data_IF_173256345519
#
_entry.id   IF_173256345519
#
_cell.length_a   1.000
_cell.length_b   1.000
_cell.length_c   1.000
_cell.angle_alpha   90.00
_cell.angle_beta   90.00
_cell.angle_gamma   90.00
#
_symmetry.space_group_name_H-M   'P 1'
#
loop_
_entity.id
_entity.type
_entity.pdbx_description
1 polymer ?
#
# COMPACT_ATOMS: atom_id res chain seq x y z
N UNK A 1 86.66 30.96 -27.82
CA UNK A 1 85.77 31.92 -28.49
C UNK A 1 84.83 30.88 -28.29
N UNK A 2 83.42 31.44 -26.92
CA UNK A 2 82.03 30.92 -27.10
C UNK A 2 80.93 31.99 -26.22
N UNK A 3 80.40 32.89 -26.73
CA UNK A 3 79.96 33.96 -26.23
C UNK A 3 78.50 33.88 -24.59
N UNK A 4 79.11 34.25 -24.08
CA UNK A 4 77.92 34.24 -23.41
C UNK A 4 76.55 34.70 -22.96
N UNK A 5 75.23 34.41 -22.68
CA UNK A 5 73.71 34.53 -23.13
C UNK A 5 73.64 35.44 -22.05
N UNK A 6 73.13 36.34 -21.90
CA UNK A 6 72.28 37.45 -21.42
C UNK A 6 70.92 36.72 -20.28
N UNK A 7 70.53 36.67 -19.23
CA UNK A 7 69.65 36.68 -18.63
C UNK A 7 68.39 36.87 -19.12
N UNK A 8 67.17 36.55 -19.25
CA UNK A 8 65.44 37.41 -19.32
C UNK A 8 64.80 37.30 -17.83
N UNK A 9 64.44 38.94 -17.51
CA UNK A 9 64.03 39.22 -16.80
C UNK A 9 62.29 38.87 -16.97
N UNK A 10 61.93 37.52 -16.10
CA UNK A 10 60.46 37.61 -15.71
C UNK A 10 59.79 38.35 -15.12
N UNK A 11 58.22 39.44 -15.35
CA UNK A 11 57.88 40.10 -14.29
C UNK A 11 57.04 39.44 -13.46
N UNK A 12 56.77 39.70 -12.28
CA UNK A 12 55.70 38.97 -11.37
C UNK A 12 54.17 39.00 -11.64
N UNK A 13 53.78 37.99 -12.43
CA UNK A 13 52.41 37.82 -12.68
C UNK A 13 51.79 37.57 -11.60
N UNK A 14 52.33 37.38 -10.23
CA UNK A 14 51.71 37.34 -8.98
C UNK A 14 51.14 38.00 -8.26
N UNK A 15 51.92 39.13 -8.27
CA UNK A 15 51.20 40.61 -7.92
C UNK A 15 49.84 40.61 -8.16
N UNK A 16 49.56 40.96 -9.39
CA UNK A 16 48.40 41.22 -10.01
C UNK A 16 47.41 40.17 -9.72
N UNK A 17 47.49 39.16 -9.52
CA UNK A 17 46.41 37.49 -9.14
C UNK A 17 46.00 38.24 -7.56
N UNK A 18 46.79 38.33 -7.02
CA UNK A 18 46.83 38.39 -5.39
C UNK A 18 45.87 40.33 -5.41
N UNK A 19 46.11 41.26 -5.98
CA UNK A 19 45.27 41.92 -5.93
C UNK A 19 43.85 42.16 -6.58
N UNK A 20 43.92 41.22 -7.61
CA UNK A 20 42.52 41.05 -7.94
C UNK A 20 41.49 40.00 -7.09
N UNK A 21 41.66 39.00 -6.17
CA UNK A 21 41.45 38.18 -4.61
C UNK A 21 41.15 39.05 -4.28
N UNK A 22 41.64 40.29 -3.70
CA UNK A 22 42.03 41.20 -2.36
C UNK A 22 40.45 41.81 -2.77
N UNK A 23 40.67 42.33 -4.11
CA UNK A 23 39.08 43.01 -4.72
C UNK A 23 37.70 42.48 -4.27
N UNK A 24 37.82 41.29 -5.33
CA UNK A 24 37.18 40.29 -5.11
C UNK A 24 35.92 40.13 -3.72
N UNK A 25 36.97 40.12 -2.88
CA UNK A 25 36.92 39.64 -1.48
C UNK A 25 36.39 40.74 -0.58
N UNK A 26 36.32 42.03 -0.93
CA UNK A 26 35.89 43.49 -0.69
C UNK A 26 34.41 43.43 -0.85
N UNK A 27 34.50 42.86 -2.99
CA UNK A 27 32.93 43.11 -3.33
C UNK A 27 31.99 42.36 -2.65
N UNK A 28 32.35 41.26 -2.17
CA UNK A 28 31.63 40.18 -1.56
C UNK A 28 31.52 40.39 -0.28
N UNK A 29 32.08 41.04 0.43
CA UNK A 29 31.69 41.48 1.63
C UNK A 29 30.82 42.85 1.82
N UNK A 30 31.19 44.36 0.81
CA UNK A 30 29.96 44.95 0.60
C UNK A 30 28.61 44.74 -0.04
N UNK A 31 28.60 43.94 -0.86
CA UNK A 31 27.37 43.24 -1.00
C UNK A 31 26.81 42.19 0.01
N UNK A 32 27.14 41.81 1.46
CA UNK A 32 26.56 40.84 1.85
C UNK A 32 26.32 42.14 2.79
N UNK A 33 27.13 43.19 3.15
CA UNK A 33 26.00 44.40 4.29
C UNK A 33 25.04 44.92 3.76
N UNK A 34 24.45 44.88 2.81
CA UNK A 34 23.80 45.83 1.65
C UNK A 34 21.90 45.16 1.46
N UNK A 35 22.36 43.98 1.79
CA UNK A 35 20.60 43.17 1.87
C UNK A 35 19.61 43.63 3.22
N UNK A 36 19.47 43.92 3.00
CA UNK A 36 18.08 44.75 3.89
C UNK A 36 17.58 43.54 4.54
N UNK A 37 17.20 43.56 6.31
CA UNK A 37 16.56 42.77 7.00
C UNK A 37 15.27 41.89 6.21
N UNK A 38 15.13 41.38 5.48
CA UNK A 38 13.85 40.23 5.02
C UNK A 38 13.58 39.45 5.62
N UNK A 39 12.52 40.28 6.66
CA UNK A 39 11.21 39.18 6.72
C UNK A 39 11.59 38.63 7.92
N UNK A 40 11.22 38.45 9.47
CA UNK A 40 10.50 37.36 10.29
C UNK A 40 10.37 36.26 9.74
N UNK A 41 11.29 35.24 8.93
CA UNK A 41 10.88 33.60 8.87
C UNK A 41 10.47 33.61 10.01
N UNK A 42 9.06 33.23 10.06
CA UNK A 42 7.68 33.13 11.09
C UNK A 42 8.78 31.00 10.70
N UNK A 43 9.67 30.67 11.60
CA UNK A 43 9.79 29.28 11.95
C UNK A 43 8.59 28.67 12.49
N UNK A 44 8.27 27.88 11.61
CA UNK A 44 6.74 26.74 12.10
C UNK A 44 7.41 26.45 13.44
N UNK A 45 6.05 26.83 14.81
CA UNK A 45 6.15 26.85 15.74
C UNK A 45 6.48 25.35 15.44
N UNK A 46 7.05 23.77 15.95
CA UNK A 46 7.29 22.69 15.76
C UNK A 46 6.52 22.39 17.16
N UNK A 47 5.24 22.03 17.45
CA UNK A 47 4.41 21.75 18.48
C UNK A 47 5.46 20.59 19.13
N UNK A 48 6.16 21.26 20.76
CA UNK A 48 6.72 20.41 21.38
C UNK A 48 5.94 19.47 21.79
N UNK A 49 4.81 18.95 22.10
CA UNK A 49 3.58 18.22 22.12
C UNK A 49 3.37 17.28 20.95
N UNK A 50 3.44 17.40 19.59
CA UNK A 50 3.36 16.45 18.74
C UNK A 50 4.96 16.14 18.71
N UNK A 51 5.62 16.33 18.61
CA UNK A 51 7.25 15.59 18.79
C UNK A 51 7.01 14.67 20.20
N UNK A 52 6.72 15.21 20.90
CA UNK A 52 6.65 14.13 22.40
C UNK A 52 5.67 12.42 21.96
N UNK A 53 4.58 12.62 21.30
CA UNK A 53 3.27 12.03 20.68
C UNK A 53 4.16 10.76 20.06
N UNK A 54 5.08 11.73 18.92
CA UNK A 54 5.28 10.46 17.93
C UNK A 54 6.92 9.84 18.84
N UNK A 55 7.47 10.99 19.55
CA UNK A 55 8.66 10.24 20.60
C UNK A 55 7.87 8.87 21.30
N UNK A 56 7.12 8.79 21.73
CA UNK A 56 6.14 8.05 23.05
C UNK A 56 5.88 6.84 22.23
N UNK A 57 4.80 7.14 20.93
CA UNK A 57 4.50 6.36 19.82
C UNK A 57 5.78 5.41 20.08
N UNK A 58 7.15 6.04 18.80
CA UNK A 58 8.19 4.89 19.08
C UNK A 58 8.76 4.14 19.63
N UNK A 59 8.86 4.76 21.00
CA UNK A 59 9.39 4.24 22.24
C UNK A 59 8.41 2.97 22.15
N UNK A 60 7.01 2.80 21.99
CA UNK A 60 5.87 1.70 21.90
C UNK A 60 6.33 0.95 20.89
N UNK A 61 6.83 1.05 19.59
CA UNK A 61 7.42 0.48 18.68
C UNK A 61 8.20 -0.23 19.03
N UNK A 62 9.39 0.09 19.32
CA UNK A 62 10.37 -0.16 19.86
C UNK A 62 10.40 -1.38 20.92
N UNK A 63 9.57 -1.17 21.84
CA UNK A 63 9.09 -2.00 22.95
C UNK A 63 8.67 -3.04 22.41
N UNK A 64 7.78 -3.37 21.36
CA UNK A 64 6.78 -4.10 20.32
C UNK A 64 7.60 -5.13 19.57
N UNK A 65 8.94 -4.24 19.52
CA UNK A 65 9.84 -5.12 18.42
C UNK A 65 10.80 -5.96 19.52
N UNK A 66 11.34 -5.41 20.74
CA UNK A 66 12.16 -5.99 21.55
C UNK A 66 11.47 -7.19 22.13
N UNK A 67 9.88 -7.58 22.62
CA UNK A 67 9.12 -8.19 22.95
C UNK A 67 9.00 -9.63 21.87
N UNK A 68 8.43 -9.11 20.32
CA UNK A 68 7.91 -9.70 19.47
C UNK A 68 8.51 -10.34 18.36
N UNK A 69 9.74 -9.42 18.03
CA UNK A 69 10.71 -9.28 16.96
C UNK A 69 11.55 -10.36 16.73
N UNK A 70 11.41 -11.32 17.61
CA UNK A 70 11.89 -12.89 17.46
C UNK A 70 13.62 -12.58 17.28
N UNK A 71 14.40 -11.15 18.24
CA UNK A 71 15.89 -11.10 18.34
C UNK A 71 16.03 -9.91 17.31
N UNK A 72 14.95 -9.16 16.91
CA UNK A 72 15.04 -7.88 15.98
C UNK A 72 15.35 -7.00 17.06
N UNK A 73 16.20 -5.75 16.98
CA UNK A 73 16.10 -4.53 17.54
C UNK A 73 15.44 -3.24 16.73
N UNK A 74 15.25 -2.53 17.71
CA UNK A 74 14.85 -1.07 17.02
C UNK A 74 16.06 0.07 18.38
N UNK A 75 16.68 0.64 16.66
CA UNK A 75 17.26 1.63 17.35
C UNK A 75 16.33 3.28 16.67
N UNK A 76 16.08 3.62 17.40
CA UNK A 76 15.40 5.05 17.30
C UNK A 76 16.53 5.88 16.77
N UNK A 77 16.24 6.85 15.81
CA UNK A 77 16.97 7.91 15.19
C UNK A 77 16.64 9.38 15.60
N UNK A 78 15.35 9.54 15.52
CA UNK A 78 14.83 10.96 16.31
C UNK A 78 13.17 10.37 15.78
N UNK A 79 12.25 11.38 15.45
CA UNK A 79 10.75 11.48 16.40
C UNK A 79 9.98 11.02 15.05
N UNK A 80 10.91 10.79 13.99
CA UNK A 80 10.34 9.45 13.00
C UNK A 80 11.31 8.84 12.28
N UNK A 81 12.25 8.37 12.43
CA UNK A 81 13.13 7.37 12.42
C UNK A 81 13.22 6.54 13.25
N UNK A 82 13.55 5.11 12.90
CA UNK A 82 14.29 4.05 13.45
C UNK A 82 15.06 3.27 12.16
N UNK A 83 15.81 2.49 12.85
CA UNK A 83 16.31 1.02 12.02
C UNK A 83 15.96 -0.06 13.00
N UNK A 84 15.60 -0.81 12.41
CA UNK A 84 15.25 -2.12 12.41
C UNK A 84 16.97 -3.49 12.22
N UNK A 85 17.05 -3.99 13.67
CA UNK A 85 18.52 -4.76 13.14
C UNK A 85 18.22 -6.01 13.56
N UNK A 86 18.77 -7.01 12.64
CA UNK A 86 18.73 -8.61 12.56
C UNK A 86 19.88 -8.72 14.12
N UNK A 87 19.88 -9.73 14.74
CA UNK A 87 20.54 -10.35 15.98
C UNK A 87 22.09 -10.26 15.25
N UNK A 88 22.95 -10.49 16.08
CA UNK A 88 24.48 -10.35 16.09
C UNK A 88 24.55 -11.99 15.56
N UNK A 89 25.58 -11.67 15.12
CA UNK A 89 25.89 -13.55 14.50
C UNK A 89 25.00 -13.59 13.08
N UNK A 90 24.38 -12.78 12.50
CA UNK A 90 22.85 -13.62 11.67
C UNK A 90 23.66 -13.34 10.28
N UNK A 91 23.35 -14.29 9.50
CA UNK A 91 24.19 -14.66 7.90
C UNK A 91 23.40 -14.17 7.19
N UNK A 92 24.07 -13.28 6.29
CA UNK A 92 22.95 -12.80 5.10
C UNK A 92 23.45 -13.66 3.95
N UNK A 93 23.07 -14.73 4.28
CA UNK A 93 23.28 -16.08 3.36
C UNK A 93 21.80 -15.28 1.41
N UNK A 94 21.17 -14.31 1.67
CA UNK A 94 20.34 -14.14 0.78
C UNK A 94 20.83 -13.32 -0.11
N UNK A 95 21.14 -14.04 -1.15
CA UNK A 95 21.84 -12.96 -2.33
C UNK A 95 20.50 -12.24 -3.45
N UNK A 96 20.43 -10.96 -3.29
CA UNK A 96 19.51 -10.28 -4.84
C UNK A 96 19.90 -10.27 -5.59
N UNK A 97 20.15 -11.19 -6.86
CA UNK A 97 20.11 -11.59 -8.38
C UNK A 97 19.92 -9.47 -8.84
N UNK A 98 18.83 -9.09 -8.48
CA UNK A 98 18.88 -7.61 -9.05
C UNK A 98 20.03 -6.32 -8.88
N UNK A 99 20.38 -6.49 -7.61
CA UNK A 99 20.89 -5.69 -7.06
C UNK A 99 22.32 -5.83 -6.67
N UNK A 100 23.14 -7.33 -7.19
CA UNK A 100 23.98 -7.77 -6.78
C UNK A 100 24.35 -8.02 -5.78
N UNK A 101 23.58 -7.75 -4.47
CA UNK A 101 24.25 -7.58 -2.95
C UNK A 101 23.45 -8.58 -2.16
N UNK A 102 23.86 -8.99 -1.28
CA UNK A 102 23.45 -9.53 -0.10
C UNK A 102 22.22 -9.00 0.84
N UNK A 103 21.45 -9.45 1.35
CA UNK A 103 20.44 -8.22 2.00
C UNK A 103 21.11 -8.06 2.92
N UNK A 104 20.80 -6.68 3.40
CA UNK A 104 21.68 -5.68 4.34
C UNK A 104 20.53 -6.84 5.84
N UNK A 105 21.18 -6.81 7.04
CA UNK A 105 20.81 -7.15 8.24
C UNK A 105 20.78 -5.29 9.18
N UNK A 106 19.83 -4.55 8.40
CA UNK A 106 19.62 -3.28 9.02
C UNK A 106 18.93 -2.71 8.09
N UNK A 107 17.58 -2.46 8.63
CA UNK A 107 16.68 -1.90 7.98
C UNK A 107 16.18 -0.40 8.23
N UNK A 108 15.87 0.60 7.90
CA UNK A 108 16.04 2.30 8.22
C UNK A 108 13.99 2.67 7.71
N UNK A 109 13.55 3.06 8.40
CA UNK A 109 12.20 3.25 8.79
C UNK A 109 11.99 4.22 8.74
N UNK A 110 11.14 5.29 8.20
CA UNK A 110 10.24 6.02 8.62
C UNK A 110 8.46 5.99 8.90
N UNK A 111 8.51 5.92 10.23
CA UNK A 111 7.56 5.80 11.16
C UNK A 111 6.33 6.72 10.81
N UNK A 112 6.82 7.76 10.57
CA UNK A 112 5.51 8.89 10.80
C UNK A 112 4.99 9.07 8.90
N UNK A 113 6.01 8.82 7.88
CA UNK A 113 5.67 8.17 6.36
C UNK A 113 4.78 7.13 6.59
N UNK A 114 4.74 5.50 7.31
CA UNK A 114 4.31 4.78 7.33
C UNK A 114 2.58 4.85 8.11
N UNK A 115 2.70 5.30 9.12
CA UNK A 115 1.65 5.92 9.52
C UNK A 115 0.44 6.30 8.80
N UNK A 116 0.86 7.39 8.25
CA UNK A 116 0.34 8.48 7.52
C UNK A 116 0.23 7.62 6.36
N UNK A 117 0.24 6.89 5.77
CA UNK A 117 0.64 5.79 4.54
C UNK A 117 -0.21 4.86 4.77
N UNK A 118 -0.58 4.17 6.05
CA UNK A 118 -1.41 3.15 6.27
C UNK A 118 -2.31 2.81 6.94
N UNK A 119 -2.78 4.65 7.45
CA UNK A 119 -3.90 5.48 8.00
C UNK A 119 -4.63 5.67 6.45
N UNK A 120 -4.12 6.22 5.46
CA UNK A 120 -5.00 6.43 4.51
C UNK A 120 -5.21 5.26 3.58
N UNK A 121 -4.88 4.21 3.41
CA UNK A 121 -5.44 3.12 3.18
C UNK A 121 -6.37 2.54 3.65
N UNK A 122 -6.50 2.53 5.21
CA UNK A 122 -8.31 2.71 5.58
C UNK A 122 -9.22 3.29 5.01
N UNK A 123 -8.81 4.45 4.47
CA UNK A 123 -9.89 5.07 3.97
C UNK A 123 -10.01 4.87 2.52
N UNK A 124 -9.38 3.94 1.74
CA UNK A 124 -9.67 4.30 0.59
C UNK A 124 -10.35 2.69 -0.23
N UNK A 125 -10.49 2.65 -1.79
CA UNK A 125 -11.04 1.46 -2.43
C UNK A 125 -9.69 1.30 -3.00
N UNK A 126 -9.07 -0.18 -2.93
CA UNK A 126 -8.06 -0.39 -3.53
C UNK A 126 -8.68 -1.56 -4.89
N UNK A 127 -9.69 -1.27 -5.29
CA UNK A 127 -10.44 -1.95 -6.48
C UNK A 127 -10.54 -0.69 -7.64
N UNK A 128 -10.07 -0.43 -9.05
CA UNK A 128 -10.28 -0.09 -10.16
C UNK A 128 -11.88 -0.15 -10.52
N UNK A 129 -12.96 1.12 -10.61
CA UNK A 129 -13.81 1.30 -10.66
C UNK A 129 -13.62 2.22 -11.60
N UNK A 130 -15.45 1.89 -12.78
CA UNK A 130 -15.43 3.54 -13.97
C UNK A 130 -15.39 5.03 -12.86
N UNK A 131 -16.01 4.97 -11.88
CA UNK A 131 -16.15 6.37 -11.34
C UNK A 131 -14.67 6.55 -11.11
N UNK A 132 -13.58 6.23 -11.26
CA UNK A 132 -12.40 6.73 -11.01
C UNK A 132 -11.83 6.93 -12.08
N UNK A 133 -12.50 5.96 -13.16
CA UNK A 133 -12.43 6.92 -14.40
C UNK A 133 -13.01 7.79 -15.57
N UNK A 134 -14.40 8.03 -14.77
CA UNK A 134 -14.82 9.04 -15.20
C UNK A 134 -14.46 10.44 -14.47
N UNK A 135 -13.88 10.41 -13.05
CA UNK A 135 -13.82 11.88 -12.36
C UNK A 135 -12.25 11.97 -12.79
N UNK A 136 -11.61 11.05 -13.39
CA UNK A 136 -10.59 11.67 -13.89
C UNK A 136 -10.46 12.62 -15.35
N UNK A 137 -10.02 13.57 -15.54
CA UNK A 137 -9.35 14.53 -16.97
C UNK A 137 -9.64 13.43 -18.21
N UNK A 138 -8.15 12.72 -18.20
CA UNK A 138 -7.63 11.68 -18.94
C UNK A 138 -8.07 10.45 -18.65
N UNK A 139 -9.16 9.98 -17.58
CA UNK A 139 -9.33 8.52 -17.05
C UNK A 139 -9.46 7.47 -18.11
N UNK A 140 -10.42 7.91 -19.11
CA UNK A 140 -10.48 7.08 -20.42
C UNK A 140 -9.53 6.65 -21.47
N UNK A 141 -8.64 8.27 -21.82
CA UNK A 141 -8.23 8.05 -22.64
C UNK A 141 -6.48 7.67 -22.36
N UNK A 142 -6.75 8.10 -21.46
CA UNK A 142 -4.55 7.94 -21.16
C UNK A 142 -4.45 6.97 -19.97
N UNK A 143 -5.57 6.63 -19.20
CA UNK A 143 -5.70 6.07 -18.18
C UNK A 143 -5.53 4.32 -18.21
N UNK A 144 -7.34 4.20 -18.78
CA UNK A 144 -7.47 3.22 -19.44
C UNK A 144 -6.37 1.70 -20.02
N UNK A 145 -6.09 2.58 -21.18
CA UNK A 145 -5.25 1.53 -22.20
C UNK A 145 -4.11 1.30 -21.18
N UNK A 146 -3.62 2.05 -20.34
CA UNK A 146 -2.27 1.41 -18.98
C UNK A 146 -2.93 0.00 -18.33
N UNK A 147 -4.12 -0.24 -18.48
CA UNK A 147 -5.09 -1.08 -17.58
C UNK A 147 -5.40 -2.67 -18.49
N UNK A 148 -4.94 -2.56 -20.01
CA UNK A 148 -5.29 -3.16 -21.01
C UNK A 148 -4.00 -3.74 -22.06
N UNK A 149 -3.83 -4.80 -22.35
CA UNK A 149 -2.97 -5.45 -22.94
C UNK A 149 -3.31 -5.82 -24.42
N UNK A 150 -2.51 -5.66 -25.06
CA UNK A 150 -2.72 -5.99 -26.65
C UNK A 150 -3.83 -4.86 -27.15
N UNK A 151 -3.79 -4.07 -26.63
CA UNK A 151 -5.15 -2.92 -27.40
C UNK A 151 -4.81 -2.80 -28.65
N UNK A 152 -3.12 -2.64 -29.05
CA UNK A 152 -3.35 -1.71 -30.63
C UNK A 152 -3.18 -0.24 -30.49
N UNK A 153 -3.17 0.37 -29.43
CA UNK A 153 -2.69 1.89 -29.36
C UNK A 153 -2.65 1.74 -28.00
N UNK A 154 -1.65 3.38 -27.65
CA UNK A 154 -1.57 4.02 -26.31
C UNK A 154 -2.50 4.99 -25.91
N UNK A 155 -3.36 5.05 -27.01
CA UNK A 155 -4.38 6.13 -25.94
C UNK A 155 -5.83 5.50 -26.49
N UNK A 156 -6.87 5.51 -25.67
CA UNK A 156 -8.55 5.05 -25.91
C UNK A 156 -9.64 6.47 -26.82
N UNK A 157 -8.67 6.49 -27.95
CA UNK A 157 -9.37 7.55 -29.05
C UNK A 157 -11.31 7.44 -29.10
N UNK A 158 -10.85 5.64 -29.31
CA UNK A 158 -12.22 5.40 -29.47
C UNK A 158 -12.56 4.75 -28.21
N UNK A 159 -13.76 5.30 -27.08
CA UNK A 159 -13.99 5.04 -25.54
C UNK A 159 -14.40 3.44 -26.04
N UNK A 160 -15.19 3.33 -26.71
CA UNK A 160 -15.71 1.83 -26.91
C UNK A 160 -15.22 0.89 -26.82
N UNK A 161 -13.85 1.05 -27.73
CA UNK A 161 -12.79 -0.38 -27.75
C UNK A 161 -12.21 -0.55 -26.57
N UNK A 162 -11.81 0.01 -25.55
CA UNK A 162 -11.53 -0.29 -23.97
C UNK A 162 -12.63 -0.29 -23.34
N UNK A 163 -13.69 0.09 -23.14
CA UNK A 163 -15.14 -0.19 -22.69
C UNK A 163 -15.13 -1.82 -22.62
N UNK A 164 -15.46 -1.93 -24.21
CA UNK A 164 -15.53 -3.73 -24.25
C UNK A 164 -14.46 -4.59 -23.51
N UNK A 165 -13.00 -3.80 -23.19
CA UNK A 165 -12.22 -4.80 -22.78
C UNK A 165 -12.39 -4.70 -20.85
N UNK A 166 -12.64 -3.28 -20.79
CA UNK A 166 -12.74 -3.40 -19.01
C UNK A 166 -14.16 -3.23 -18.51
N UNK A 167 -15.04 -3.17 -19.24
CA UNK A 167 -16.31 -3.44 -18.36
C UNK A 167 -16.92 -4.18 -17.57
N UNK A 168 -16.50 -5.55 -18.25
CA UNK A 168 -16.52 -7.01 -17.48
C UNK A 168 -15.58 -6.79 -15.32
N UNK A 169 -15.00 -6.27 -16.09
CA UNK A 169 -13.89 -5.97 -15.00
C UNK A 169 -14.20 -4.55 -13.77
N UNK A 170 -15.10 -3.78 -14.31
CA UNK A 170 -14.78 -2.63 -13.33
C UNK A 170 -16.17 -2.45 -13.20
N UNK A 171 -16.48 -2.18 -11.59
CA UNK A 171 -17.31 -1.72 -10.96
C UNK A 171 -17.79 -0.75 -10.87
N UNK A 172 -19.21 -0.20 -10.65
CA UNK A 172 -19.68 1.39 -11.29
C UNK A 172 -18.75 2.32 -10.12
N UNK A 173 -19.11 1.74 -8.77
CA UNK A 173 -18.68 1.94 -7.58
C UNK A 173 -17.79 1.41 -6.90
N UNK A 174 -17.28 1.50 -5.78
CA UNK A 174 -16.44 0.70 -4.54
C UNK A 174 -17.42 -0.56 -4.41
N UNK A 175 -16.82 -2.13 -4.35
CA UNK A 175 -17.76 -2.68 -4.46
C UNK A 175 -17.85 -2.95 -2.81
N UNK A 176 -16.89 -2.70 -2.03
CA UNK A 176 -16.75 -2.95 -0.52
C UNK A 176 -16.86 -1.26 0.07
N UNK A 177 -16.78 -1.57 1.49
CA UNK A 177 -16.73 0.05 2.07
C UNK A 177 -15.65 0.05 3.00
N UNK A 178 -15.08 1.02 3.77
CA UNK A 178 -14.06 0.77 4.78
C UNK A 178 -14.71 0.60 5.85
N UNK A 179 -14.10 -0.34 6.75
CA UNK A 179 -14.52 -1.22 8.08
C UNK A 179 -15.78 -2.13 7.88
N UNK A 180 -16.18 -2.48 6.73
CA UNK A 180 -17.10 -3.39 6.14
C UNK A 180 -16.99 -4.75 7.29
N UNK A 181 -15.77 -4.98 7.31
CA UNK A 181 -15.58 -6.47 8.36
C UNK A 181 -14.51 -5.78 9.59
N UNK A 182 -15.32 -7.02 10.42
CA UNK A 182 -14.16 -6.27 11.73
C UNK A 182 -13.05 -6.75 11.79
N UNK A 183 -12.69 -8.46 11.70
CA UNK A 183 -11.55 -9.43 11.23
C UNK A 183 -11.41 -9.68 9.81
N UNK A 184 -10.40 -9.81 9.26
CA UNK A 184 -9.86 -10.65 8.00
C UNK A 184 -8.64 -11.34 8.28
N UNK A 185 -8.80 -12.41 7.95
CA UNK A 185 -7.67 -13.21 7.96
C UNK A 185 -7.24 -13.29 6.14
N UNK A 186 -5.68 -13.15 6.33
CA UNK A 186 -4.79 -12.64 5.15
C UNK A 186 -3.88 -14.05 5.16
N UNK A 187 -4.29 -15.18 4.25
CA UNK A 187 -3.59 -16.27 4.00
C UNK A 187 -2.73 -16.20 3.24
N UNK A 188 -1.46 -16.16 3.16
CA UNK A 188 -0.48 -16.34 2.50
C UNK A 188 -0.31 -17.95 2.09
N UNK A 189 0.79 -18.08 1.24
CA UNK A 189 0.97 -19.74 0.49
C UNK A 189 2.36 -20.36 1.72
N UNK A 190 2.84 -19.95 2.29
CA UNK A 190 3.76 -20.92 2.93
C UNK A 190 3.23 -21.93 3.15
N UNK A 191 4.92 -23.02 3.47
CA UNK A 191 4.53 -24.68 4.03
C UNK A 191 4.26 -24.62 5.01
N UNK A 192 4.74 -23.45 6.06
CA UNK A 192 5.07 -23.70 7.30
C UNK A 192 3.30 -23.41 8.19
N UNK A 193 2.29 -23.28 7.18
CA UNK A 193 1.14 -23.70 7.62
C UNK A 193 0.45 -25.03 7.95
N UNK A 194 1.39 -25.98 7.65
CA UNK A 194 1.19 -27.60 7.59
C UNK A 194 1.63 -27.68 9.30
N UNK A 195 2.27 -26.43 9.87
CA UNK A 195 3.13 -26.89 11.17
C UNK A 195 1.84 -26.65 12.60
N UNK A 196 0.45 -25.94 12.12
CA UNK A 196 0.10 -25.76 13.50
C UNK A 196 -1.43 -25.50 12.99
N UNK A 197 -2.70 -25.61 13.15
CA UNK A 197 -3.86 -26.09 12.82
C UNK A 197 -5.13 -24.32 12.79
N UNK A 198 -4.41 -23.89 12.30
CA UNK A 198 -4.82 -22.76 11.91
C UNK A 198 -6.09 -22.81 11.71
N UNK A 199 -6.78 -23.64 11.23
CA UNK A 199 -7.67 -23.66 10.07
C UNK A 199 -8.96 -22.95 10.90
N UNK A 200 -9.46 -23.22 12.17
CA UNK A 200 -10.68 -23.12 12.56
C UNK A 200 -10.64 -21.31 12.45
N UNK A 201 -9.60 -21.21 13.28
CA UNK A 201 -9.10 -19.43 13.58
C UNK A 201 -9.40 -18.95 12.14
N UNK A 202 -8.62 -19.36 11.52
CA UNK A 202 -8.62 -18.32 10.14
C UNK A 202 -10.47 -18.65 9.78
N UNK A 203 -11.15 -19.23 9.45
CA UNK A 203 -12.39 -19.71 9.07
C UNK A 203 -13.74 -18.85 9.89
N UNK A 204 -13.16 -18.62 10.98
CA UNK A 204 -13.59 -18.01 12.92
C UNK A 204 -13.62 -16.26 12.28
N UNK A 205 -12.93 -15.95 11.18
CA UNK A 205 -12.83 -14.22 10.75
C UNK A 205 -13.84 -13.83 9.68
N UNK A 206 -14.46 -12.73 9.81
CA UNK A 206 -15.34 -12.27 8.75
C UNK A 206 -15.60 -12.53 7.78
N UNK A 207 -14.08 -12.23 7.26
CA UNK A 207 -13.89 -12.43 6.12
C UNK A 207 -12.25 -12.85 5.58
N UNK A 208 -11.81 -13.85 4.82
CA UNK A 208 -10.85 -14.53 4.70
C UNK A 208 -10.33 -13.94 3.07
N UNK A 209 -8.98 -13.62 2.79
CA UNK A 209 -8.56 -13.21 1.93
C UNK A 209 -7.03 -14.29 1.51
N UNK A 210 -7.26 -14.61 0.02
CA UNK A 210 -6.16 -16.01 0.23
C UNK A 210 -5.59 -15.36 -1.37
N UNK A 211 -4.64 -16.04 -1.84
CA UNK A 211 -3.60 -15.61 -2.73
C UNK A 211 -3.02 -16.72 -3.57
N UNK A 212 -3.30 -16.05 -4.75
CA UNK A 212 -2.74 -16.59 -6.45
C UNK A 212 -3.84 -18.43 -6.26
N UNK A 213 -2.76 -19.31 -6.72
CA UNK A 213 -3.38 -20.91 -6.93
C UNK A 213 -3.48 -22.15 -5.28
N UNK A 214 -3.22 -21.41 -4.54
CA UNK A 214 -3.71 -21.80 -3.21
C UNK A 214 -5.29 -23.05 -2.96
N UNK A 215 -4.91 -23.61 -2.89
CA UNK A 215 -6.11 -24.58 -3.19
C UNK A 215 -6.57 -24.49 -1.38
N UNK A 216 -7.89 -24.69 -1.89
CA UNK A 216 -8.97 -24.63 -0.71
C UNK A 216 -9.88 -25.67 -0.57
N UNK A 217 -9.44 -27.18 -0.07
CA UNK A 217 -9.88 -28.59 0.34
C UNK A 217 -9.26 -28.86 1.50
N UNK A 218 -10.18 -30.21 1.67
CA UNK A 218 -10.49 -30.73 2.90
C UNK A 218 -8.80 -31.57 2.89
N UNK A 219 -8.01 -31.36 2.18
CA UNK A 219 -6.64 -31.84 2.42
C UNK A 219 -5.85 -30.69 3.45
N UNK A 220 -5.98 -29.63 3.16
CA UNK A 220 -5.63 -28.69 4.27
C UNK A 220 -6.51 -27.64 4.65
N UNK A 221 -7.78 -28.01 4.84
CA UNK A 221 -8.99 -27.65 6.13
C UNK A 221 -8.38 -26.82 7.32
N UNK A 222 -7.69 -28.22 7.83
CA UNK A 222 -7.00 -28.59 9.14
C UNK A 222 -6.31 -27.43 9.57
N UNK A 223 -5.17 -26.77 8.29
CA UNK A 223 -4.33 -25.80 8.38
C UNK A 223 -4.65 -24.91 8.44
N UNK A 224 -5.71 -24.58 6.82
CA UNK A 224 -5.56 -23.42 6.49
C UNK A 224 -7.30 -23.09 6.41
N UNK A 225 -8.12 -23.92 6.81
CA UNK A 225 -9.35 -23.20 6.35
C UNK A 225 -9.83 -23.60 5.28
N UNK A 226 -11.26 -23.94 5.16
CA UNK A 226 -12.23 -23.54 4.12
C UNK A 226 -12.80 -22.46 3.29
N UNK A 227 -13.05 -21.17 4.10
CA UNK A 227 -13.45 -20.36 4.43
C UNK A 227 -12.60 -19.17 3.17
N UNK A 228 -13.11 -18.92 2.19
CA UNK A 228 -12.74 -17.61 0.78
C UNK A 228 -13.96 -17.13 0.43
N UNK A 229 -13.70 -15.81 0.56
CA UNK A 229 -14.40 -14.67 0.67
C UNK A 229 -13.77 -14.05 -0.85
N UNK A 230 -12.28 -13.98 -0.48
CA UNK A 230 -11.28 -12.65 -1.59
C UNK A 230 -10.17 -13.31 -1.75
N UNK A 231 -9.72 -13.43 -3.32
CA UNK A 231 -8.84 -13.99 -3.84
C UNK A 231 -7.88 -13.12 -4.85
N UNK A 232 -6.51 -12.36 -4.25
CA UNK A 232 -6.13 -11.96 -4.97
C UNK A 232 -4.86 -12.37 -5.78
N UNK A 233 -5.17 -12.85 -6.87
CA UNK A 233 -4.58 -13.31 -7.91
C UNK A 233 -3.54 -12.49 -9.03
N UNK A 234 -2.38 -12.53 -9.21
CA UNK A 234 -0.90 -12.21 -9.99
C UNK A 234 -1.10 -12.38 -11.61
N UNK A 235 -0.94 -11.85 -12.46
CA UNK A 235 -1.09 -11.67 -13.57
C UNK A 235 -0.44 -13.33 -14.14
N UNK A 236 0.51 -13.85 -13.46
CA UNK A 236 0.97 -15.09 -14.29
C UNK A 236 0.01 -16.24 -13.48
N UNK A 237 -0.64 -16.30 -12.89
CA UNK A 237 -2.03 -17.13 -12.16
C UNK A 237 -2.94 -17.14 -12.53
N UNK A 238 -3.40 -15.67 -13.38
CA UNK A 238 -4.56 -15.23 -13.90
C UNK A 238 -5.19 -16.19 -15.02
N UNK A 239 -4.01 -16.27 -15.76
CA UNK A 239 -4.38 -17.65 -16.90
C UNK A 239 -5.09 -19.26 -16.61
N UNK A 240 -5.11 -19.32 -15.20
CA UNK A 240 -5.70 -20.02 -14.35
C UNK A 240 -6.83 -20.42 -13.26
N UNK A 241 -7.74 -19.37 -13.62
CA UNK A 241 -8.49 -18.61 -12.96
C UNK A 241 -9.40 -19.46 -13.21
N UNK A 242 -10.28 -20.64 -14.15
CA UNK A 242 -11.00 -21.41 -13.95
C UNK A 242 -10.87 -22.58 -13.32
N UNK A 243 -9.48 -23.28 -12.98
CA UNK A 243 -9.11 -24.40 -12.09
C UNK A 243 -9.35 -23.74 -10.72
N UNK A 244 -8.49 -22.38 -10.75
CA UNK A 244 -8.28 -21.32 -8.69
C UNK A 244 -9.57 -21.71 -8.40
N UNK A 245 -10.99 -21.55 -9.45
CA UNK A 245 -12.33 -21.04 -8.26
C UNK A 245 -13.06 -22.48 -8.71
N UNK A 246 -12.76 -23.21 -9.62
CA UNK A 246 -12.79 -25.13 -9.44
C UNK A 246 -13.93 -24.95 -8.37
N UNK A 247 -15.07 -25.23 -7.74
CA UNK A 247 -16.00 -25.66 -6.64
C UNK A 247 -15.91 -24.50 -5.70
N UNK A 248 -16.18 -23.56 -6.58
CA UNK A 248 -16.23 -22.06 -5.62
C UNK A 248 -17.08 -21.27 -6.46
N UNK A 249 -18.62 -21.12 -6.31
CA UNK A 249 -19.38 -19.82 -7.10
C UNK A 249 -19.77 -18.90 -5.94
N UNK A 250 -18.50 -18.15 -5.17
CA UNK A 250 -19.02 -17.41 -4.47
C UNK A 250 -17.98 -16.34 -3.67
N UNK A 251 -16.53 -16.95 -4.56
CA UNK A 251 -15.16 -16.60 -4.19
C UNK A 251 -15.02 -15.20 -5.35
N UNK A 252 -14.62 -14.03 -4.80
CA UNK A 252 -14.10 -12.55 -5.72
C UNK A 252 -12.92 -12.82 -6.28
N UNK A 253 -12.67 -12.81 -7.60
CA UNK A 253 -11.04 -12.74 -7.96
C UNK A 253 -10.87 -11.60 -7.93
N UNK A 254 -9.97 -10.76 -7.26
CA UNK A 254 -8.97 -9.93 -7.23
C UNK A 254 -8.04 -9.95 -8.18
N UNK A 255 -7.68 -9.19 -9.32
CA UNK A 255 -6.48 -9.66 -9.93
C UNK A 255 -5.62 -8.55 -10.60
N UNK A 256 -4.17 -8.41 -9.79
CA UNK A 256 -3.43 -7.66 -10.43
C UNK A 256 -2.94 -7.81 -11.68
N UNK A 257 -3.25 -7.73 -13.05
CA UNK A 257 -3.14 -7.85 -14.02
C UNK A 257 -3.74 -6.99 -15.03
N UNK A 258 -3.16 -6.89 -16.55
CA UNK A 258 -3.75 -5.97 -16.96
C UNK A 258 -4.65 -7.31 -17.79
N UNK A 259 -5.90 -6.61 -18.41
CA UNK A 259 -6.97 -7.28 -19.40
C UNK A 259 -6.97 -6.97 -20.51
N UNK A 260 -7.52 -8.09 -21.34
CA UNK A 260 -7.54 -8.58 -23.01
C UNK A 260 -8.27 -9.15 -23.14
N UNK A 261 -9.07 -9.63 -24.66
CA UNK A 261 -10.27 -10.41 -25.12
C UNK A 261 -10.03 -11.51 -24.30
N UNK A 262 -8.60 -12.39 -24.46
CA UNK A 262 -8.85 -14.14 -23.76
C UNK A 262 -9.57 -14.04 -22.29
N UNK A 263 -8.45 -13.24 -21.33
CA UNK A 263 -8.86 -12.93 -19.98
C UNK A 263 -10.26 -12.59 -20.16
N UNK A 264 -10.58 -11.86 -20.63
CA UNK A 264 -12.60 -11.19 -20.76
C UNK A 264 -13.21 -12.87 -20.85
N UNK A 265 -12.93 -13.49 -21.99
CA UNK A 265 -13.33 -15.15 -22.42
C UNK A 265 -13.70 -16.20 -21.41
N UNK A 266 -12.42 -15.87 -20.49
CA UNK A 266 -12.29 -16.51 -19.45
C UNK A 266 -13.64 -16.02 -18.47
N UNK A 267 -13.28 -15.03 -17.88
CA UNK A 267 -14.14 -14.43 -17.06
C UNK A 267 -15.71 -14.59 -17.43
N UNK A 268 -15.93 -14.30 -18.16
CA UNK A 268 -17.61 -14.71 -19.01
C UNK A 268 -18.26 -16.37 -18.80
N UNK A 269 -17.33 -17.55 -18.71
CA UNK A 269 -16.82 -18.49 -17.75
C UNK A 269 -17.52 -19.07 -16.47
N UNK A 270 -17.03 -18.18 -15.70
CA UNK A 270 -17.36 -18.41 -14.15
C UNK A 270 -18.41 -17.39 -14.01
N UNK A 271 -18.92 -17.98 -12.81
CA UNK A 271 -19.57 -17.28 -12.42
C UNK A 271 -19.38 -15.68 -11.01
N UNK A 272 -18.39 -16.52 -10.68
CA UNK A 272 -17.57 -15.62 -9.90
C UNK A 272 -17.79 -13.85 -10.51
N UNK A 273 -17.34 -12.53 -9.41
CA UNK A 273 -16.68 -11.43 -9.93
C UNK A 273 -15.25 -11.46 -10.06
N UNK A 274 -15.11 -11.16 -11.21
CA UNK A 274 -13.76 -10.25 -11.45
C UNK A 274 -13.78 -9.03 -11.48
N UNK A 275 -12.27 -8.69 -10.45
CA UNK A 275 -12.00 -6.99 -10.78
C UNK A 275 -10.81 -6.71 -10.75
N UNK A 276 -10.52 -5.26 -11.39
CA UNK A 276 -9.07 -5.07 -11.22
C UNK A 276 -8.57 -4.27 -9.82
N UNK A 277 -7.24 -5.16 -9.88
CA UNK A 277 -6.35 -3.91 -8.72
C UNK A 277 -5.79 -2.82 -8.98
N UNK A 278 -6.23 -2.02 -8.09
CA UNK A 278 -5.71 -0.98 -8.30
C UNK A 278 -4.46 -0.42 -7.81
N UNK A 279 -4.76 -0.83 -6.23
CA UNK A 279 -3.60 -0.59 -5.11
C UNK A 279 -2.67 0.09 -5.19
N UNK A 280 -1.86 0.42 -4.36
CA UNK A 280 -0.51 1.25 -4.76
C UNK A 280 0.98 1.09 -5.42
N UNK A 281 2.01 1.86 -5.78
CA UNK A 281 3.35 0.56 -6.01
C UNK A 281 3.60 0.99 -4.53
N UNK A 282 4.05 0.50 -3.51
CA UNK A 282 4.72 0.57 -2.48
C UNK A 282 6.36 0.52 -3.02
N UNK A 283 6.95 2.13 -2.48
CA UNK A 283 8.16 1.25 -3.29
C UNK A 283 9.43 1.16 -1.97
N UNK A 284 9.06 1.23 -0.90
CA UNK A 284 10.03 0.96 0.11
C UNK A 284 8.73 -0.03 1.25
N UNK A 285 9.41 -0.83 1.36
CA UNK A 285 8.80 -2.52 2.03
C UNK A 285 8.91 -4.00 1.08
N UNK A 286 8.44 -5.11 1.91
CA UNK A 286 7.76 -6.13 1.27
C UNK A 286 7.57 -6.00 -0.15
N UNK A 287 7.55 -7.08 -0.97
CA UNK A 287 7.05 -6.99 -2.34
C UNK A 287 7.05 -8.29 -2.15
N UNK A 288 5.01 -8.23 -2.86
CA UNK A 288 4.46 -9.71 -2.97
C UNK A 288 2.86 -9.52 -3.22
N UNK A 289 2.45 -10.73 -3.40
CA UNK A 289 1.13 -10.69 -3.30
C UNK A 289 0.20 -10.03 -2.31
N UNK A 290 0.97 -11.00 -1.42
CA UNK A 290 0.28 -10.65 0.16
C UNK A 290 0.77 -9.64 0.68
N UNK A 291 1.18 -8.76 0.47
CA UNK A 291 1.36 -7.36 0.51
C UNK A 291 0.10 -6.92 -0.33
N UNK A 292 -0.53 -6.98 -1.18
CA UNK A 292 -1.29 -6.52 -2.04
C UNK A 292 -2.95 -6.76 -1.45
N UNK A 293 -2.51 -8.16 -0.45
CA UNK A 293 -3.77 -8.93 -0.05
C UNK A 293 -3.92 -8.24 1.65
N UNK A 294 -2.86 -7.58 2.30
CA UNK A 294 -2.67 -7.08 3.06
C UNK A 294 -3.44 -5.51 2.87
N UNK A 295 -3.22 -4.58 1.70
CA UNK A 295 -3.69 -3.25 1.09
C UNK A 295 -5.04 -3.65 1.13
N UNK A 296 -5.59 -4.96 0.36
CA UNK A 296 -7.09 -4.88 0.59
C UNK A 296 -7.61 -4.99 1.26
N UNK A 297 -6.99 -6.15 2.53
CA UNK A 297 -7.68 -6.16 3.73
C UNK A 297 -8.03 -4.82 4.35
N UNK A 298 -6.84 -4.15 4.44
CA UNK A 298 -6.89 -3.21 5.25
C UNK A 298 -7.84 -1.83 4.71
N UNK A 299 -8.29 -1.91 3.87
CA UNK A 299 -9.50 -0.74 2.97
C UNK A 299 -11.03 -1.43 3.50
N UNK A 300 -10.93 -3.02 3.95
CA UNK A 300 -12.40 -3.11 4.27
C UNK A 300 -12.54 -3.65 5.79
N UNK A 301 -11.36 -4.03 6.42
CA UNK A 301 -11.78 -4.59 7.83
C UNK A 301 -10.51 -3.28 8.90
N UNK A 302 -11.26 -3.68 9.84
CA UNK A 302 -11.04 -2.84 11.26
C UNK A 302 -9.56 -3.94 11.36
N UNK A 303 -9.48 -4.86 11.68
CA UNK A 303 -8.88 -5.96 11.90
C UNK A 303 -8.15 -6.99 11.00
N UNK A 304 -6.83 -7.00 10.68
CA UNK A 304 -5.77 -7.92 10.06
C UNK A 304 -5.26 -9.10 10.10
N UNK A 305 -5.34 -9.95 10.34
CA UNK A 305 -4.55 -11.55 10.77
C UNK A 305 -4.04 -11.62 9.76
N UNK A 306 -2.80 -12.19 9.83
CA UNK A 306 -1.82 -12.55 8.47
C UNK A 306 -1.55 -13.89 9.11
N UNK A 307 -1.67 -14.92 8.01
CA UNK A 307 -1.37 -16.23 8.19
C UNK A 307 -0.32 -17.18 6.94
N UNK A 308 0.43 -17.65 7.15
CA UNK A 308 1.73 -17.97 6.34
C UNK A 308 2.28 -17.42 5.49
N UNK A 309 2.85 -16.16 6.11
CA UNK A 309 3.67 -14.97 5.68
C UNK A 309 5.21 -15.49 6.49
N UNK A 310 6.27 -15.41 5.54
CA UNK A 310 7.61 -16.10 6.00
C UNK A 310 8.35 -15.20 6.62
N UNK A 311 7.85 -14.81 8.33
CA UNK A 311 8.57 -13.84 8.80
C UNK A 311 9.26 -13.44 9.74
N UNK A 312 9.62 -15.05 10.39
CA UNK A 312 10.00 -15.23 11.63
C UNK A 312 11.82 -16.37 11.32
N UNK A 313 12.49 -16.17 12.07
CA UNK A 313 13.68 -16.84 11.70
C UNK A 313 13.84 -18.35 11.58
N UNK A 314 12.73 -19.25 11.75
CA UNK A 314 12.73 -20.06 11.38
C UNK A 314 12.29 -20.95 9.92
N UNK A 315 12.30 -19.74 9.39
CA UNK A 315 12.01 -20.11 7.89
C UNK A 315 13.53 -20.80 7.15
N UNK A 316 13.56 -21.55 6.73
CA UNK A 316 14.79 -22.20 6.39
C UNK A 316 14.80 -22.44 4.59
N UNK A 317 13.08 -22.37 4.06
CA UNK A 317 13.49 -22.57 2.77
C UNK A 317 11.71 -22.34 2.60
N UNK A 318 11.52 -21.49 1.21
CA UNK A 318 10.54 -20.53 0.86
C UNK A 318 9.64 -21.75 0.38
N UNK A 319 8.96 -22.81 0.62
CA UNK A 319 7.78 -23.57 0.59
C UNK A 319 6.28 -23.06 -0.03
N UNK A 320 5.97 -23.51 -0.54
CA UNK A 320 4.26 -23.55 -0.64
C UNK A 320 3.30 -24.98 -0.48
N UNK A 321 2.70 -24.81 0.67
CA UNK A 321 1.82 -25.93 1.41
C UNK A 321 1.43 -26.97 0.41
N UNK A 322 1.28 -26.73 -0.69
CA UNK A 322 0.56 -27.35 -2.07
C UNK A 322 1.65 -27.66 -2.96
N UNK A 323 2.71 -27.14 -3.21
CA UNK A 323 3.80 -27.14 -4.15
C UNK A 323 5.33 -27.70 -3.78
N UNK A 324 6.20 -28.18 -4.43
CA UNK A 324 8.01 -28.21 -4.54
C UNK A 324 8.33 -26.88 -3.83
N UNK A 325 9.21 -26.72 -3.18
CA UNK A 325 10.12 -24.83 -3.09
C UNK A 325 10.14 -24.42 -4.03
N UNK A 326 10.17 -23.07 -4.17
CA UNK A 326 10.86 -22.25 -4.82
C UNK A 326 12.01 -21.43 -4.24
N UNK A 327 12.62 -20.46 -5.57
CA UNK A 327 13.13 -19.43 -4.93
C UNK A 327 12.46 -18.20 -4.27
N UNK A 328 12.40 -18.05 -2.91
CA UNK A 328 11.64 -16.80 -2.84
C UNK A 328 12.28 -15.47 -2.72
N UNK A 329 11.68 -14.11 -2.30
CA UNK A 329 12.37 -12.79 -2.91
C UNK A 329 12.31 -11.91 -1.53
N UNK A 330 13.71 -11.73 -1.46
CA UNK A 330 13.98 -10.72 -0.10
C UNK A 330 13.36 -11.05 1.40
N UNK A 331 13.37 -12.03 1.88
CA UNK A 331 13.35 -12.63 3.48
C UNK A 331 13.43 -12.23 4.41
N UNK A 332 14.42 -11.19 4.19
CA UNK A 332 15.44 -10.24 5.49
C UNK A 332 14.42 -9.42 5.38
N UNK A 333 14.06 -7.85 4.57
CA UNK A 333 13.32 -7.36 3.93
C UNK A 333 12.03 -7.36 4.26
N UNK A 334 11.57 -8.67 3.82
CA UNK A 334 10.08 -8.49 4.40
C UNK A 334 9.69 -9.02 5.97
N UNK A 335 10.60 -9.69 6.52
CA UNK A 335 10.74 -9.95 8.16
C UNK A 335 10.55 -9.25 8.84
N UNK A 336 11.63 -7.72 8.31
CA UNK A 336 11.78 -6.63 9.37
C UNK A 336 10.87 -6.11 8.94
N UNK A 337 10.14 -5.52 7.65
CA UNK A 337 8.93 -4.97 7.43
C UNK A 337 7.26 -5.56 7.90
N UNK A 338 7.44 -6.57 7.99
CA UNK A 338 5.94 -7.02 8.75
C UNK A 338 5.84 -6.89 9.87
N UNK A 339 7.47 -7.39 10.64
CA UNK A 339 7.46 -7.02 12.02
C UNK A 339 7.42 -5.60 12.60
N UNK A 340 7.86 -4.73 11.28
CA UNK A 340 7.10 -3.28 11.23
C UNK A 340 5.69 -2.49 11.89
N UNK A 341 5.24 -3.57 10.73
CA UNK A 341 3.66 -3.40 10.32
C UNK A 341 3.01 -3.84 12.01
N UNK A 342 3.62 -4.94 12.35
CA UNK A 342 2.75 -5.67 13.75
C UNK A 342 2.88 -4.50 14.84
N UNK A 343 3.81 -3.71 14.32
CA UNK A 343 4.22 -3.35 16.23
C UNK A 343 3.96 -1.70 15.66
N UNK A 344 3.57 -1.42 14.65
CA UNK A 344 2.78 -0.39 14.30
C UNK A 344 1.79 -0.18 14.26
N UNK A 345 0.88 -1.64 14.92
CA UNK A 345 -0.55 -1.93 14.94
C UNK A 345 -1.83 -1.76 13.66
N UNK A 346 -0.51 -1.95 12.75
CA UNK A 346 -1.13 -2.17 10.97
C UNK A 346 -1.88 -3.28 11.09
N UNK A 347 -1.21 -4.48 11.33
CA UNK A 347 -1.46 -5.83 10.90
C UNK A 347 -1.20 -6.68 12.15
N UNK A 348 -1.79 -8.19 12.48
CA UNK A 348 -1.42 -9.14 13.49
C UNK A 348 -0.59 -10.36 12.65
N UNK A 349 0.84 -10.88 13.41
CA UNK A 349 1.41 -11.84 13.10
C UNK A 349 1.08 -13.73 13.64
N UNK A 350 0.18 -14.24 12.86
CA UNK A 350 0.14 -15.57 13.53
C UNK A 350 0.86 -16.81 12.60
N UNK A 351 1.73 -17.52 13.24
CA UNK A 351 2.51 -18.60 12.69
C UNK A 351 3.02 -19.17 13.48
N UNK A 352 3.77 -20.26 13.27
CA UNK A 352 3.51 -21.62 14.25
C UNK A 352 5.10 -21.23 15.09
N UNK A 353 5.52 -20.44 15.22
CA UNK A 353 6.90 -20.06 16.23
C UNK A 353 5.88 -18.99 16.99
N UNK A 354 4.80 -18.40 16.81
CA UNK A 354 3.76 -17.82 17.72
C UNK A 354 3.00 -18.41 18.41
N UNK A 355 2.46 -19.82 17.83
CA UNK A 355 1.56 -20.62 17.77
C UNK A 355 0.90 -20.59 19.61
N UNK A 356 1.81 -21.20 20.08
CA UNK A 356 2.12 -21.40 21.55
C UNK A 356 2.13 -20.28 22.58
N UNK A 357 2.07 -18.33 22.15
CA UNK A 357 1.61 -17.44 22.98
C UNK A 357 0.60 -17.01 22.95
N UNK A 358 0.48 -16.68 24.12
CA UNK A 358 -1.14 -16.33 24.53
C UNK A 358 -0.57 -14.74 23.88
N UNK A 359 -2.54 -15.06 22.67
CA UNK A 359 -2.51 -13.96 22.13
C UNK A 359 -2.89 -12.40 22.86
N UNK A 360 -2.08 -12.26 23.55
CA UNK A 360 -2.25 -11.14 24.29
C UNK A 360 -1.74 -9.43 23.02
N UNK A 361 -2.79 -8.80 22.80
CA UNK A 361 -2.57 -8.06 21.63
C UNK A 361 -1.86 -6.41 22.53
N UNK A 362 -1.84 -6.42 23.81
CA UNK A 362 -1.72 -4.85 24.64
C UNK A 362 -0.48 -4.49 24.16
N UNK A 363 0.47 -4.99 24.14
CA UNK A 363 2.02 -4.50 23.16
C UNK A 363 2.22 -4.25 21.99
N UNK A 364 0.96 -4.03 21.17
CA UNK A 364 0.57 -3.27 20.02
C UNK A 364 0.03 -1.97 20.62
N UNK A 365 0.46 -0.76 19.42
CA UNK A 365 -0.17 0.35 19.53
C UNK A 365 -1.65 0.30 19.45
N UNK A 366 -2.67 0.69 20.27
CA UNK A 366 -4.37 0.91 20.32
C UNK A 366 -4.70 1.63 19.40
N UNK A 367 -5.44 1.92 18.82
CA UNK A 367 -6.04 2.67 17.92
C UNK A 367 -6.32 4.25 18.21
N UNK A 368 -6.37 4.25 19.16
CA UNK A 368 -6.32 5.80 19.93
C UNK A 368 -4.79 6.37 19.57
N UNK A 369 -3.84 5.57 20.46
CA UNK A 369 -2.87 5.98 20.12
C UNK A 369 -2.24 6.32 18.53
N UNK A 370 -2.41 5.22 17.65
CA UNK A 370 -2.06 5.23 16.37
C UNK A 370 -2.82 6.67 15.52
N UNK A 371 -4.12 7.05 15.73
CA UNK A 371 -4.70 8.00 15.82
C UNK A 371 -4.60 9.59 16.48
N UNK A 372 -3.76 9.47 17.50
CA UNK A 372 -2.97 10.52 18.02
C UNK A 372 -1.42 10.91 17.22
N UNK A 373 -0.83 9.62 16.74
CA UNK A 373 0.42 10.06 16.13
C UNK A 373 0.20 10.09 15.16
N UNK A 374 -0.97 9.50 14.03
CA UNK A 374 -1.06 10.15 12.95
C UNK A 374 -1.53 11.26 12.79
N UNK A 375 -2.16 12.08 13.48
CA UNK A 375 -2.50 13.90 13.66
C UNK A 375 -1.26 14.24 13.63
N UNK A 376 -0.67 13.76 14.57
CA UNK A 376 0.98 14.61 15.01
C UNK A 376 1.80 14.52 14.09
N UNK A 377 2.24 13.51 12.91
CA UNK A 377 2.50 12.82 11.77
C UNK A 377 2.43 14.35 10.51
N UNK A 378 0.55 14.35 10.80
CA UNK A 378 0.21 15.17 9.57
C UNK A 378 0.60 16.47 9.80
N UNK A 379 0.45 17.08 10.83
CA UNK A 379 0.98 18.59 11.30
C UNK A 379 1.96 18.57 11.67
N UNK A 380 2.96 17.37 11.63
CA UNK A 380 4.48 17.75 10.89
C UNK A 380 4.69 17.73 9.91
N UNK A 381 4.08 17.16 9.17
CA UNK A 381 4.55 16.95 7.63
C UNK A 381 3.77 18.72 6.81
N UNK A 382 2.89 19.21 8.00
CA UNK A 382 2.02 20.62 7.35
C UNK A 382 3.24 21.66 7.47
N UNK A 383 3.67 21.52 8.82
CA UNK A 383 5.10 22.95 9.48
C UNK A 383 5.85 22.54 8.27
N UNK A 384 6.08 21.78 7.23
CA UNK A 384 6.92 21.74 6.21
C UNK A 384 6.79 22.14 4.91
N UNK A 385 5.31 22.50 4.85
CA UNK A 385 4.69 22.67 3.93
C UNK A 385 3.72 23.67 3.73
N UNK A 386 4.04 24.93 3.10
CA UNK A 386 3.49 26.02 2.93
C UNK A 386 1.88 26.92 2.20
N UNK A 387 1.21 25.24 2.81
CA UNK A 387 -0.60 25.39 2.28
C UNK A 387 -1.58 25.13 3.19
N UNK A 388 -2.23 26.02 3.69
CA UNK A 388 -3.28 26.52 4.15
C UNK A 388 -4.58 26.53 3.57
N UNK A 389 -5.35 24.98 3.87
CA UNK A 389 -6.62 24.77 3.04
C UNK A 389 -7.41 24.11 4.37
N UNK A 390 -8.76 24.41 4.45
CA UNK A 390 -9.88 24.10 5.56
C UNK A 390 -10.18 22.81 4.87
N UNK A 391 -9.75 21.75 4.58
CA UNK A 391 -10.06 20.41 4.67
C UNK A 391 -8.93 19.49 4.89
N UNK A 392 -8.56 19.05 5.55
CA UNK A 392 -7.24 18.12 6.35
C UNK A 392 -7.69 16.75 5.98
N UNK A 393 -9.31 16.36 5.51
CA UNK A 393 -9.39 14.89 5.44
C UNK A 393 -9.14 14.84 3.51
N UNK A 394 -9.23 15.80 3.39
CA UNK A 394 -9.39 15.84 1.52
C UNK A 394 -8.54 16.70 0.83
N UNK A 395 -7.20 16.51 1.63
CA UNK A 395 -6.12 17.42 1.31
C UNK A 395 -5.12 17.12 -0.22
N UNK A 396 -5.69 15.53 0.16
CA UNK A 396 -4.74 14.56 -0.83
C UNK A 396 -6.04 14.51 -1.91
N UNK A 397 -6.92 15.05 -1.69
CA UNK A 397 -7.85 14.67 -3.28
C UNK A 397 -7.31 15.70 -4.72
N UNK A 398 -6.38 15.29 -5.27
CA UNK A 398 -5.96 16.92 -6.04
C UNK A 398 -7.31 16.10 -7.61
N UNK A 399 -7.98 15.00 -7.59
CA UNK A 399 -8.87 15.35 -8.80
C UNK A 399 -10.34 14.89 -7.79
N UNK A 400 -11.19 15.64 -8.52
CA UNK A 400 -12.67 15.52 -8.20
C UNK A 400 -14.34 15.31 -8.76
N UNK A 401 -14.82 13.87 -8.27
CA UNK A 401 -15.76 14.02 -9.36
C UNK A 401 -16.85 13.94 -8.67
N UNK A 402 -17.97 13.39 -9.58
CA UNK A 402 -19.24 13.33 -8.75
C UNK A 402 -19.70 12.09 -9.09
N UNK A 403 -20.77 11.27 -8.22
CA UNK A 403 -21.03 9.89 -8.82
C UNK A 403 -22.85 10.26 -8.98
N UNK A 404 -23.40 9.79 -10.27
CA UNK A 404 -24.80 9.80 -10.66
C UNK A 404 -25.26 8.44 -10.56
N UNK A 405 -27.03 8.89 -10.55
CA UNK A 405 -28.38 7.77 -10.84
C UNK A 405 -27.99 7.00 -12.31
N UNK A 406 -28.62 5.92 -12.01
CA UNK A 406 -28.41 4.87 -13.20
C UNK A 406 -28.91 5.45 -14.75
N UNK A 407 -28.40 5.61 -15.49
CA UNK A 407 -28.87 6.15 -16.72
C UNK A 407 -28.92 7.44 -17.06
N UNK A 408 -28.43 8.63 -16.15
CA UNK A 408 -28.21 9.85 -16.22
C UNK A 408 -27.00 10.56 -16.63
N UNK A 409 -26.28 9.71 -16.83
CA UNK A 409 -24.54 10.03 -17.17
C UNK A 409 -24.03 8.51 -16.57
N UNK A 410 -22.98 8.02 -16.95
CA UNK A 410 -22.15 7.07 -17.34
C UNK A 410 -21.36 6.41 -16.16
N UNK A 411 -22.75 6.36 -15.14
CA UNK A 411 -22.15 5.13 -13.93
C UNK A 411 -23.22 4.44 -13.67
N UNK A 412 -23.20 3.31 -14.44
CA UNK A 412 -23.92 2.35 -13.60
C UNK A 412 -23.02 1.27 -14.11
N UNK A 413 -23.12 -0.47 -13.43
CA UNK A 413 -22.61 -1.31 -13.56
C UNK A 413 -22.25 -2.04 -15.46
N UNK A 414 -21.31 -2.60 -15.58
CA UNK A 414 -20.98 -2.92 -16.86
C UNK A 414 -22.45 -3.44 -17.32
N UNK A 415 -23.14 -2.60 -18.61
CA UNK A 415 -24.09 -3.44 -19.55
C UNK A 415 -23.98 -4.99 -19.73
N UNK A 416 -22.68 -5.73 -19.53
CA UNK A 416 -22.77 -7.09 -19.21
C UNK A 416 -22.60 -7.11 -17.83
N UNK A 417 -23.35 -6.99 -17.09
CA UNK A 417 -24.23 -8.09 -15.75
C UNK A 417 -24.10 -9.20 -16.74
N UNK A 418 -22.67 -10.20 -17.59
CA UNK A 418 -23.36 -11.40 -18.32
C UNK A 418 -24.06 -11.94 -17.31
N UNK A 419 -25.10 -12.83 -17.86
CA UNK A 419 -26.55 -13.53 -16.96
C UNK A 419 -25.49 -14.45 -15.73
N UNK A 420 -24.42 -14.91 -16.02
CA UNK A 420 -23.62 -15.26 -14.77
C UNK A 420 -23.69 -14.37 -13.60
N UNK A 421 -23.21 -12.94 -13.72
CA UNK A 421 -23.08 -12.44 -12.36
C UNK A 421 -24.48 -11.63 -11.96
N UNK A 422 -25.59 -11.93 -12.81
CA UNK A 422 -26.72 -11.36 -12.04
C UNK A 422 -27.34 -12.83 -11.39
N UNK A 423 -26.94 -13.65 -11.38
CA UNK A 423 -27.90 -14.88 -10.92
C UNK A 423 -26.50 -15.52 -9.95
N UNK A 424 -25.13 -14.39 -9.75
CA UNK A 424 -24.53 -14.95 -8.60
C UNK A 424 -25.19 -14.70 -7.29
N UNK A 425 -25.00 -15.85 -5.63
CA UNK A 425 -24.67 -15.77 -4.44
C UNK A 425 -23.65 -14.59 -4.55
N UNK A 426 -23.48 -13.23 -5.28
CA UNK A 426 -22.27 -12.16 -4.87
C UNK A 426 -23.44 -11.01 -4.16
N UNK A 427 -24.67 -10.84 -4.44
CA UNK A 427 -25.73 -9.29 -4.32
C UNK A 427 -25.36 -9.57 -2.31
N UNK A 428 -24.58 -10.24 -2.14
CA UNK A 428 -24.40 -10.17 -0.71
C UNK A 428 -23.06 -8.72 -0.49
N UNK A 429 -22.80 -8.91 -1.19
CA UNK A 429 -21.06 -7.91 -1.32
C UNK A 429 -21.72 -6.76 -1.82
N UNK A 430 -21.57 -7.02 -3.49
CA UNK A 430 -21.92 -5.49 -4.51
C UNK A 430 -22.70 -4.88 -4.18
N UNK A 431 -23.88 -5.63 -3.57
CA UNK A 431 -26.06 -4.39 -3.40
C UNK A 431 -26.04 -4.39 -1.71
N UNK A 432 -24.42 -4.45 -1.01
CA UNK A 432 -24.62 -4.69 0.69
C UNK A 432 -25.47 -3.21 0.60
N UNK A 433 -26.80 -3.21 1.36
CA UNK A 433 -27.31 -1.83 1.28
C UNK A 433 -26.78 -1.29 2.56
N UNK A 434 -26.73 -0.01 2.44
CA UNK A 434 -26.17 0.83 3.41
C UNK A 434 -26.52 0.97 4.53
N UNK A 435 -27.99 -0.05 5.02
CA UNK A 435 -28.29 0.05 6.41
C UNK A 435 -27.79 -1.54 7.32
N UNK A 436 -27.72 -2.32 5.79
CA UNK A 436 -26.83 -3.85 6.35
C UNK A 436 -25.25 -3.65 6.72
N UNK A 437 -24.40 -2.76 6.28
CA UNK A 437 -23.20 -2.51 6.72
C UNK A 437 -22.95 -2.20 8.71
N UNK A 438 -22.54 -2.87 8.86
CA UNK A 438 -21.96 -2.41 10.30
C UNK A 438 -21.54 -0.70 10.57
N UNK A 439 -22.22 -0.90 11.62
CA UNK A 439 -22.62 0.63 12.44
C UNK A 439 -20.81 1.50 11.80
N UNK A 440 -19.57 0.77 12.13
CA UNK A 440 -18.63 1.74 12.30
C UNK A 440 -18.56 1.62 10.64
N UNK A 441 -18.64 0.78 9.49
CA UNK A 441 -18.47 1.44 8.21
C UNK A 441 -19.90 2.57 7.87
N UNK A 442 -20.83 2.79 8.48
CA UNK A 442 -22.02 3.71 8.16
C UNK A 442 -21.47 5.04 9.00
N UNK A 443 -20.65 4.99 9.78
CA UNK A 443 -20.36 6.06 10.44
C UNK A 443 -18.90 6.42 9.85
N UNK A 444 -18.13 5.66 9.22
CA UNK A 444 -16.81 6.09 8.62
C UNK A 444 -17.49 6.72 7.73
N UNK A 445 -18.36 6.20 6.42
CA UNK A 445 -18.90 6.75 5.21
C UNK A 445 -19.62 8.08 5.56
N UNK A 446 -20.15 8.33 6.58
CA UNK A 446 -20.86 9.47 7.04
C UNK A 446 -19.81 10.96 7.29
N UNK A 447 -18.93 10.40 7.93
CA UNK A 447 -17.48 10.70 8.56
C UNK A 447 -16.99 11.69 7.07
N UNK A 448 -16.88 10.84 6.34
CA UNK A 448 -15.74 10.88 4.97
C UNK A 448 -17.28 11.48 4.03
N UNK A 449 -18.12 12.23 4.21
CA UNK A 449 -19.18 12.84 3.60
C UNK A 449 -19.45 11.86 2.28
N UNK A 450 -19.61 10.74 3.02
CA UNK A 450 -20.32 9.99 1.48
C UNK A 450 -18.80 10.04 -0.05
N UNK A 451 -17.62 10.35 0.17
CA UNK A 451 -16.37 10.00 -0.61
C UNK A 451 -16.29 9.08 -0.70
N UNK A 452 -15.81 8.49 -1.53
CA UNK A 452 -15.01 7.44 -2.10
C UNK A 452 -13.53 8.10 -2.62
N UNK A 453 -12.70 7.63 -1.90
CA UNK A 453 -11.07 8.35 -1.95
C UNK A 453 -10.50 6.63 -2.53
N UNK A 454 -9.52 7.24 -3.87
CA UNK A 454 -8.82 5.81 -4.62
C UNK A 454 -7.31 6.97 -5.00
N UNK A 455 -6.35 6.10 -4.66
CA UNK A 455 -4.67 6.40 -5.37
C UNK A 455 -4.76 6.94 -6.44
N UNK A 456 -4.42 7.82 -6.85
CA UNK A 456 -3.47 8.23 -8.39
C UNK A 456 -2.51 7.33 -8.91
N UNK A 457 -2.31 6.21 -9.83
CA UNK A 457 -1.00 5.29 -10.17
C UNK A 457 -0.19 6.88 -10.38
N UNK A 458 0.69 6.19 -9.88
CA UNK A 458 2.19 7.30 -9.60
C UNK A 458 3.34 7.41 -8.38
N UNK A 459 3.71 8.36 -8.26
CA UNK A 459 5.25 8.36 -7.39
C UNK A 459 5.31 9.06 -5.76
N UNK A 460 3.44 9.97 -6.05
CA UNK A 460 3.61 10.46 -4.82
C UNK A 460 2.20 10.07 -4.21
N UNK A 461 2.57 9.77 -2.74
CA UNK A 461 1.88 9.04 -1.76
C UNK A 461 0.28 9.73 -1.62
N UNK A 462 0.26 11.11 -2.07
CA UNK A 462 -0.88 12.05 -1.42
C UNK A 462 -0.98 12.20 -2.63
N UNK A 463 -1.18 11.89 -3.98
CA UNK A 463 -2.12 12.51 -4.82
C UNK A 463 -3.64 11.19 -5.26
N UNK A 464 -4.73 11.97 -4.92
CA UNK A 464 -5.81 10.88 -4.45
C UNK A 464 -7.02 11.66 -5.72
N UNK A 465 -7.61 10.95 -6.10
CA UNK A 465 -9.37 11.24 -6.80
C UNK A 465 -10.24 10.93 -5.90
N UNK A 466 -10.80 11.56 -5.50
CA UNK A 466 -12.09 11.65 -4.79
C UNK A 466 -13.71 12.01 -5.64
N UNK A 467 -14.50 11.10 -5.04
CA UNK A 467 -15.56 11.01 -5.86
C UNK A 467 -16.82 11.08 -4.76
N UNK A 468 -17.39 12.59 -4.65
CA UNK A 468 -18.61 12.49 -3.95
C UNK A 468 -19.78 11.41 -4.60
N UNK A 469 -20.43 10.92 -3.59
CA UNK A 469 -21.77 10.42 -3.99
C UNK A 469 -23.09 10.69 -3.59
N UNK A 470 -24.12 11.61 -4.19
CA UNK A 470 -25.40 11.78 -4.06
C UNK A 470 -25.78 11.57 -3.11
N UNK A 471 -26.80 12.00 -2.56
CA UNK A 471 -28.09 11.97 -0.99
C UNK A 471 -28.90 11.37 -1.37
N UNK A 472 -29.20 11.08 -2.72
CA UNK A 472 -30.41 10.59 -2.99
C UNK A 472 -30.65 9.00 -2.33
N UNK A 473 -31.73 8.01 -1.57
CA UNK A 473 -31.37 6.97 -0.77
C UNK A 473 -31.45 5.85 -2.26
N UNK A 474 -30.68 5.07 -1.96
CA UNK A 474 -30.38 4.15 -3.09
C UNK A 474 -31.59 3.18 -2.72
N UNK A 475 -32.70 3.06 -3.39
CA UNK A 475 -34.04 2.84 -3.35
C UNK A 475 -33.78 1.13 -3.35
#
# INVERSE_FOLDING_TARGET
MRGLRKPSVRRPAILHLLSAAAILSLFVFALRSSFPAAGNQRIPKINRRDLRVLSDFQSTVQQCVASRGLGLTAQIIDHCNLVLKFPEGTNSTWYNAQFKIFEPLEYKYDVCEAILLWEQYRNMTTVLTREYLDARPDGWVEYAPKRIAQLGTDKCYNKTLCEENLNILLPAKPPFHPRQFRTCAVVGNSGDLLKTEFGEEIDSHDAVIRDNEAPVNEKYAKYVGLKRDFRLVVRGAARNMVPILNGSDDEVLIIKSLTHKSINDMIKRIPNPVYLFQGIVLRRGAKGTGMKSIELALSMCDIVDIYGFTVDPGYTEWTRYFSTPRKGHNPLQGRAYYQLLECLGVIRIHSPMRAERKQDWSDIPSRAAISKAHSAAVRLKNSQSDQSSNMAQFRNCKVWGNSGAYGSGPVSGSPDMSGARKNSKYNKWEVMPYKKLRKAARDQYTQMERVSMYKMDGNKLDDLVCVRHSLKPQV
#
